data_IF_304849790393
#
_entry.id   IF_304849790393
#
_cell.length_a   1.000
_cell.length_b   1.000
_cell.length_c   1.000
_cell.angle_alpha   90.00
_cell.angle_beta   90.00
_cell.angle_gamma   90.00
#
_symmetry.space_group_name_H-M   'P 1'
#
loop_
_entity.id
_entity.type
_entity.pdbx_description
1 polymer ?
#
# COMPACT_ATOMS: atom_id res chain seq x y z
N UNK A 1 1.07 -16.44 -7.17
CA UNK A 1 0.42 -14.76 -8.02
C UNK A 1 -0.68 -15.69 -9.39
N UNK A 2 -2.18 -15.59 -9.41
CA UNK A 2 -2.89 -16.30 -10.22
C UNK A 2 -3.17 -14.99 -10.88
N UNK A 3 -4.73 -15.39 -11.85
CA UNK A 3 -5.26 -14.38 -12.61
C UNK A 3 -6.83 -15.01 -12.49
N UNK A 4 -7.80 -14.33 -12.66
CA UNK A 4 -9.12 -14.66 -13.08
C UNK A 4 -8.91 -15.44 -14.86
N UNK A 5 -9.17 -16.74 -14.91
CA UNK A 5 -9.38 -17.20 -16.27
C UNK A 5 -9.97 -16.20 -17.30
N UNK A 6 -10.98 -15.77 -17.04
CA UNK A 6 -11.66 -14.37 -18.07
C UNK A 6 -10.03 -12.76 -17.97
N UNK A 7 -9.44 -13.30 -17.06
CA UNK A 7 -8.59 -12.18 -17.01
C UNK A 7 -6.81 -11.90 -17.30
N UNK A 8 -7.06 -11.29 -18.43
CA UNK A 8 -5.92 -12.01 -19.67
C UNK A 8 -4.33 -10.16 -19.16
N UNK A 9 -4.87 -9.29 -18.67
CA UNK A 9 -4.39 -7.93 -18.28
C UNK A 9 -3.55 -7.90 -17.38
N UNK A 10 -4.19 -8.25 -15.81
CA UNK A 10 -3.29 -8.60 -14.68
C UNK A 10 -2.24 -9.07 -14.39
N UNK A 11 -1.39 -8.05 -14.29
CA UNK A 11 0.33 -8.26 -14.47
C UNK A 11 0.90 -9.17 -13.67
N UNK A 12 0.22 -9.90 -12.37
CA UNK A 12 0.37 -11.09 -11.32
C UNK A 12 1.74 -10.33 -10.69
N UNK A 13 1.97 -9.33 -10.09
CA UNK A 13 3.16 -8.44 -9.58
C UNK A 13 3.15 -9.66 -8.08
N UNK A 14 2.66 -10.20 -7.99
CA UNK A 14 2.99 -11.52 -6.75
C UNK A 14 3.96 -12.73 -7.36
N UNK A 15 4.22 -12.53 -8.62
CA UNK A 15 4.93 -13.18 -8.69
C UNK A 15 6.44 -13.08 -8.29
N UNK A 16 6.81 -11.63 -8.68
CA UNK A 16 8.36 -10.71 -8.30
C UNK A 16 8.01 -10.87 -6.94
N UNK A 17 7.14 -10.21 -6.02
CA UNK A 17 6.69 -9.88 -4.42
C UNK A 17 7.36 -11.06 -3.55
N UNK A 18 6.27 -12.09 -4.24
CA UNK A 18 6.57 -13.23 -3.43
C UNK A 18 8.24 -13.84 -3.41
N UNK A 19 8.80 -13.86 -4.30
CA UNK A 19 10.45 -13.81 -4.61
C UNK A 19 11.11 -13.12 -3.34
N UNK A 20 11.11 -11.67 -3.65
CA UNK A 20 11.75 -10.77 -2.80
C UNK A 20 11.26 -11.14 -1.27
N UNK A 21 10.05 -10.91 -0.72
CA UNK A 21 9.72 -11.42 0.70
C UNK A 21 10.21 -12.83 1.01
N UNK A 22 10.16 -13.83 0.54
CA UNK A 22 10.67 -15.43 0.75
C UNK A 22 12.25 -14.76 0.99
N UNK A 23 13.43 -14.53 0.48
CA UNK A 23 14.89 -13.39 0.45
C UNK A 23 14.79 -13.47 1.14
N UNK A 24 14.36 -12.01 1.52
CA UNK A 24 13.93 -11.10 2.99
C UNK A 24 13.99 -11.94 3.98
N UNK A 25 12.84 -12.90 3.68
CA UNK A 25 12.61 -13.85 5.65
C UNK A 25 13.95 -14.78 5.61
N UNK A 26 14.00 -15.28 4.81
CA UNK A 26 15.41 -16.60 4.86
C UNK A 26 16.47 -15.53 5.19
N UNK A 27 17.21 -14.28 4.48
CA UNK A 27 17.91 -13.45 5.42
C UNK A 27 18.01 -12.62 6.47
N UNK A 28 16.86 -12.62 6.88
CA UNK A 28 16.40 -12.36 8.57
C UNK A 28 16.93 -13.93 9.49
N UNK A 29 16.19 -15.14 8.90
CA UNK A 29 16.53 -16.04 9.92
C UNK A 29 17.70 -16.74 9.47
N UNK A 30 18.33 -16.30 8.73
CA UNK A 30 20.16 -16.70 8.31
C UNK A 30 20.86 -15.60 9.53
N UNK A 31 20.66 -14.87 8.76
CA UNK A 31 22.33 -13.39 8.38
C UNK A 31 21.91 -12.75 10.06
N UNK A 32 20.62 -12.70 10.24
CA UNK A 32 19.94 -11.49 11.28
C UNK A 32 18.86 -12.07 12.11
N UNK A 33 18.91 -13.17 12.44
CA UNK A 33 18.45 -13.81 13.42
C UNK A 33 17.31 -13.07 14.97
N UNK A 34 16.39 -13.09 14.76
CA UNK A 34 15.85 -12.44 15.62
C UNK A 34 15.70 -12.48 17.19
N UNK A 35 15.84 -12.20 18.61
CA UNK A 35 16.21 -12.39 19.62
C UNK A 35 14.89 -13.04 19.86
N UNK A 36 15.21 -13.91 21.23
CA UNK A 36 14.52 -14.85 22.10
C UNK A 36 14.65 -16.42 20.65
N UNK A 37 15.26 -16.67 20.03
CA UNK A 37 15.23 -17.82 18.51
C UNK A 37 13.73 -18.03 18.13
N UNK A 38 13.54 -16.68 18.28
CA UNK A 38 12.27 -16.28 17.00
C UNK A 38 12.38 -16.75 15.56
N UNK A 39 11.60 -16.70 14.52
CA UNK A 39 12.16 -17.24 13.69
C UNK A 39 10.26 -16.26 12.28
N UNK A 40 10.92 -15.99 11.62
CA UNK A 40 9.76 -15.19 10.76
C UNK A 40 9.47 -16.72 9.65
N UNK A 41 8.14 -16.52 9.44
CA UNK A 41 7.33 -17.35 8.56
C UNK A 41 5.87 -17.19 8.05
N UNK A 42 6.18 -17.34 6.43
CA UNK A 42 4.78 -16.41 5.69
C UNK A 42 3.59 -17.14 5.32
N UNK A 43 2.72 -16.40 5.63
CA UNK A 43 1.27 -17.28 5.09
C UNK A 43 0.80 -16.81 3.35
N UNK A 44 1.30 -16.95 2.27
CA UNK A 44 0.74 -16.72 1.18
C UNK A 44 -0.40 -16.95 0.63
N UNK A 45 -1.06 -15.69 0.34
CA UNK A 45 -2.67 -15.51 0.37
C UNK A 45 -2.92 -14.74 -1.06
N UNK A 46 -3.62 -15.17 -2.08
CA UNK A 46 -3.96 -14.47 -2.98
C UNK A 46 -4.94 -13.74 -2.95
N UNK A 47 -5.52 -12.42 -3.62
CA UNK A 47 -5.73 -11.25 -3.60
C UNK A 47 -6.42 -10.94 -4.78
N UNK A 48 -6.06 -11.49 -5.95
CA UNK A 48 -6.07 -11.32 -7.41
C UNK A 48 -6.28 -9.54 -8.02
N UNK A 49 -6.03 -9.10 -7.21
CA UNK A 49 -6.06 -7.73 -7.05
C UNK A 49 -7.57 -7.24 -7.57
N UNK A 50 -7.77 -7.76 -6.50
CA UNK A 50 -9.71 -7.27 -6.64
C UNK A 50 -10.36 -7.12 -5.07
N UNK A 51 -10.31 -6.28 -4.89
CA UNK A 51 -11.01 -5.66 -3.31
C UNK A 51 -11.60 -7.04 -2.84
N UNK A 52 -12.63 -7.34 -3.29
CA UNK A 52 -13.70 -8.32 -2.43
C UNK A 52 -12.72 -9.61 -1.71
N UNK A 53 -11.60 -10.04 -3.02
CA UNK A 53 -11.10 -11.36 -2.68
C UNK A 53 -9.79 -10.98 -1.34
N UNK A 54 -9.07 -9.16 -1.72
CA UNK A 54 -8.20 -8.92 -0.55
C UNK A 54 -9.32 -8.79 0.96
N UNK A 55 -10.55 -8.55 0.66
CA UNK A 55 -10.84 -8.06 2.51
C UNK A 55 -11.56 -9.74 2.98
N UNK A 56 -12.10 -10.65 1.55
CA UNK A 56 -12.24 -12.20 1.88
C UNK A 56 -10.54 -12.78 3.03
N UNK A 57 -9.44 -12.80 1.76
CA UNK A 57 -8.29 -13.06 2.82
C UNK A 57 -7.52 -12.40 3.92
N UNK A 58 -7.70 -10.75 4.08
CA UNK A 58 -7.80 -10.55 5.28
C UNK A 58 -8.42 -11.37 6.13
N UNK A 59 -9.61 -11.70 6.04
CA UNK A 59 -10.40 -12.50 7.63
C UNK A 59 -9.95 -13.69 7.55
N UNK A 60 -10.05 -14.56 6.39
CA UNK A 60 -9.15 -15.73 6.49
C UNK A 60 -7.68 -15.75 7.17
N UNK A 61 -7.17 -14.94 6.81
CA UNK A 61 -6.11 -14.47 7.53
C UNK A 61 -5.28 -14.42 8.90
N UNK A 62 -6.88 -13.37 9.14
CA UNK A 62 -6.92 -13.55 10.89
C UNK A 62 -7.18 -14.53 11.68
N UNK A 63 -7.58 -15.51 11.16
CA UNK A 63 -8.52 -16.95 11.78
C UNK A 63 -6.97 -17.90 12.07
N UNK A 64 -5.99 -17.67 11.36
CA UNK A 64 -4.72 -18.25 11.02
C UNK A 64 -4.00 -18.39 12.07
N UNK A 65 -3.80 -17.58 13.21
CA UNK A 65 -2.59 -16.45 14.49
C UNK A 65 -1.61 -16.04 13.55
N UNK A 66 -2.08 -15.35 12.94
CA UNK A 66 -1.02 -14.24 12.17
C UNK A 66 -0.39 -13.14 12.92
N UNK A 67 0.62 -12.70 13.22
CA UNK A 67 1.35 -11.60 13.78
C UNK A 67 1.20 -10.32 13.20
N UNK A 68 1.40 -9.96 11.78
CA UNK A 68 0.61 -9.18 10.93
C UNK A 68 0.44 -9.76 9.41
N UNK A 69 -0.09 -8.36 8.71
CA UNK A 69 -0.29 -8.61 7.47
C UNK A 69 0.82 -7.56 6.73
N UNK A 70 1.86 -8.14 5.63
CA UNK A 70 2.06 -7.69 4.59
C UNK A 70 1.83 -7.24 3.20
N UNK A 71 0.99 -6.13 2.61
CA UNK A 71 0.24 -5.94 1.39
C UNK A 71 -1.03 -5.22 2.24
N UNK A 72 -2.12 -5.49 1.33
CA UNK A 72 -2.01 -6.25 -0.11
C UNK A 72 -1.37 -4.47 -0.97
N UNK A 73 -1.58 -4.81 -2.30
CA UNK A 73 -1.12 -4.17 -3.33
C UNK A 73 -1.43 -3.27 -3.79
N UNK A 74 -3.01 -3.43 -4.64
CA UNK A 74 -4.15 -2.90 -5.40
C UNK A 74 -4.74 -2.17 -4.47
N UNK A 75 -5.24 -3.05 -3.73
CA UNK A 75 -6.58 -2.36 -2.63
C UNK A 75 -5.89 -2.44 -1.13
N UNK A 76 -6.26 -1.34 0.11
CA UNK A 76 -5.63 -1.02 1.43
C UNK A 76 -6.73 -0.39 1.82
N UNK A 77 -7.36 0.29 1.83
CA UNK A 77 -8.33 1.05 2.79
C UNK A 77 -9.58 0.08 3.45
N UNK A 78 -9.97 -0.86 2.60
CA UNK A 78 -11.07 -1.88 3.62
C UNK A 78 -10.04 -2.72 4.31
N UNK A 79 -8.79 -3.06 3.81
CA UNK A 79 -8.38 -4.37 4.47
C UNK A 79 -7.20 -3.92 5.82
N UNK A 80 -6.96 -2.54 5.39
CA UNK A 80 -6.10 -1.44 6.92
C UNK A 80 -7.21 -1.44 7.89
N UNK A 81 -8.33 -0.52 7.74
CA UNK A 81 -9.98 -0.94 8.35
C UNK A 81 -10.30 -2.56 9.34
N UNK A 82 -10.02 -2.84 8.12
CA UNK A 82 -9.86 -4.55 9.13
C UNK A 82 -9.05 -5.18 10.01
N UNK A 83 -7.71 -4.87 9.78
CA UNK A 83 -6.76 -5.34 10.44
C UNK A 83 -6.55 -4.08 11.82
N UNK A 84 -7.02 -2.73 11.72
CA UNK A 84 -7.49 -2.08 12.67
C UNK A 84 -8.23 -2.34 13.25
N UNK A 85 -9.43 -2.98 12.99
CA UNK A 85 -10.33 -3.07 13.90
C UNK A 85 -10.13 -5.18 15.01
N UNK A 86 -9.39 -5.44 13.84
CA UNK A 86 -8.74 -6.91 14.17
C UNK A 86 -7.25 -6.93 15.54
N UNK A 87 -6.83 -4.85 15.24
CA UNK A 87 -5.80 -5.31 16.12
C UNK A 87 -4.49 -5.39 15.59
N UNK A 88 -4.35 -5.91 14.66
CA UNK A 88 -3.27 -6.52 13.98
C UNK A 88 -2.49 -5.14 13.00
N UNK A 89 -1.25 -5.36 13.55
CA UNK A 89 -0.21 -4.53 12.31
C UNK A 89 -0.60 -4.84 10.79
N UNK A 90 -0.39 -3.52 10.46
CA UNK A 90 -0.80 -3.81 8.64
C UNK A 90 0.22 -2.97 7.78
N UNK A 91 0.76 -3.95 6.78
CA UNK A 91 2.12 -2.95 6.66
C UNK A 91 1.98 -2.97 5.00
N UNK A 92 1.29 -2.11 4.35
CA UNK A 92 1.54 -2.11 2.90
C UNK A 92 2.72 -1.71 2.16
N UNK A 93 2.99 -2.00 1.05
CA UNK A 93 4.20 -1.82 0.46
C UNK A 93 3.68 -0.99 -1.23
N UNK A 94 2.50 -1.10 -1.09
CA UNK A 94 2.31 -0.21 -2.26
C UNK A 94 1.28 1.09 -2.51
N UNK A 95 0.48 0.95 -1.10
CA UNK A 95 -1.15 1.53 -0.68
C UNK A 95 -0.53 2.58 -0.65
N UNK A 96 -0.50 4.33 -1.59
CA UNK A 96 -0.65 5.46 -1.72
C UNK A 96 -1.91 6.22 -0.91
N UNK A 97 -2.59 5.56 -1.01
CA UNK A 97 -3.65 6.27 -0.55
C UNK A 97 -3.75 6.96 0.97
N UNK A 98 -4.43 8.46 0.35
CA UNK A 98 -4.36 9.47 1.79
C UNK A 98 -4.98 8.98 2.81
N UNK A 99 -5.99 8.54 3.05
CA UNK A 99 -7.12 8.44 4.09
C UNK A 99 -6.21 6.97 4.95
N UNK A 100 -5.78 6.25 4.66
CA UNK A 100 -4.98 5.35 5.72
C UNK A 100 -3.52 5.88 5.93
N UNK A 101 -3.26 7.30 6.18
CA UNK A 101 -2.57 7.74 6.71
C UNK A 101 -3.13 8.71 8.51
N UNK A 102 -4.33 8.63 8.14
CA UNK A 102 -5.52 8.98 9.63
C UNK A 102 -5.47 7.86 10.78
N UNK A 103 -4.43 8.28 11.55
CA UNK A 103 -4.30 7.12 12.86
C UNK A 103 -5.60 7.15 13.69
N UNK A 104 -6.14 8.10 13.46
CA UNK A 104 -7.44 8.22 14.55
C UNK A 104 -8.47 6.97 13.97
N UNK A 105 -8.13 6.15 12.39
CA UNK A 105 -8.93 5.32 11.67
C UNK A 105 -8.24 4.10 11.45
N UNK A 106 -7.02 4.72 11.33
CA UNK A 106 -5.99 3.20 10.91
C UNK A 106 -4.65 3.11 11.85
N UNK A 107 -5.19 3.15 12.95
CA UNK A 107 -3.97 2.82 14.20
C UNK A 107 -3.03 1.90 13.83
N UNK A 108 -3.22 0.85 13.52
CA UNK A 108 -2.75 -0.03 13.07
C UNK A 108 -1.88 -0.37 11.37
N UNK A 109 -2.04 0.54 11.04
CA UNK A 109 -1.33 0.88 9.52
C UNK A 109 -0.39 1.45 9.52
N UNK A 110 0.65 0.76 9.14
CA UNK A 110 1.90 1.69 8.15
C UNK A 110 2.13 1.38 6.58
N UNK A 111 3.14 2.05 5.83
CA UNK A 111 3.70 1.91 4.81
C UNK A 111 4.76 2.30 4.29
N UNK A 112 5.75 1.47 3.51
CA UNK A 112 6.71 2.22 2.91
C UNK A 112 6.79 2.61 1.72
N UNK A 113 5.38 2.65 1.05
CA UNK A 113 5.52 3.71 0.12
C UNK A 113 4.95 5.27 0.63
N UNK A 114 5.47 6.16 0.39
CA UNK A 114 4.58 7.51 0.19
C UNK A 114 3.50 7.47 -0.22
N UNK A 115 2.61 8.39 0.43
CA UNK A 115 1.42 9.17 -0.45
C UNK A 115 1.56 9.87 -1.29
N UNK A 116 0.72 9.47 -2.54
CA UNK A 116 0.93 10.42 -3.60
C UNK A 116 0.27 11.92 -3.47
N UNK A 117 -0.21 12.41 -2.28
CA UNK A 117 -0.04 13.66 -1.97
C UNK A 117 1.66 14.69 -1.83
N UNK A 118 2.50 13.64 -1.46
CA UNK A 118 4.03 14.30 -1.05
C UNK A 118 4.48 14.93 -2.77
N UNK A 119 4.35 14.00 -3.85
CA UNK A 119 4.14 14.70 -5.26
C UNK A 119 4.10 16.24 -5.26
N UNK A 120 3.29 16.72 -4.69
CA UNK A 120 2.50 18.10 -4.46
C UNK A 120 3.80 19.32 -4.18
N UNK A 121 4.22 18.76 -2.91
CA UNK A 121 5.17 19.13 -2.34
C UNK A 121 6.42 19.98 -2.91
N UNK A 122 6.99 18.62 -3.60
CA UNK A 122 8.01 18.71 -4.77
C UNK A 122 7.49 20.02 -5.51
N UNK A 123 6.34 19.27 -6.61
CA UNK A 123 6.21 20.40 -7.58
C UNK A 123 5.88 22.20 -7.16
N UNK A 124 5.11 21.96 -5.96
CA UNK A 124 4.93 23.64 -5.40
C UNK A 124 6.36 24.21 -4.87
N UNK A 125 7.21 23.51 -4.37
CA UNK A 125 8.27 24.28 -4.47
C UNK A 125 9.50 24.50 -5.79
N UNK A 126 9.16 23.90 -6.59
CA UNK A 126 9.54 23.93 -7.87
C UNK A 126 9.05 25.32 -8.60
N UNK A 127 7.71 25.07 -8.38
CA UNK A 127 6.57 26.56 -9.06
C UNK A 127 6.91 27.76 -8.44
N UNK A 128 7.29 28.05 -6.85
CA UNK A 128 7.58 28.96 -6.26
C UNK A 128 9.13 29.24 -6.62
N UNK A 129 10.15 28.53 -6.42
CA UNK A 129 11.23 28.79 -6.93
C UNK A 129 11.88 29.86 -7.98
N UNK A 130 10.79 29.00 -9.41
CA UNK A 130 10.80 29.79 -10.48
C UNK A 130 9.52 31.09 -11.06
N UNK A 131 9.16 31.34 -9.89
CA UNK A 131 7.62 32.09 -9.86
C UNK A 131 6.60 31.82 -11.24
N UNK A 132 6.78 30.82 -11.22
CA UNK A 132 5.68 30.10 -12.29
C UNK A 132 4.38 30.83 -11.90
N UNK A 133 3.42 31.91 -12.25
CA UNK A 133 2.59 32.18 -11.96
C UNK A 133 1.45 31.70 -12.88
N UNK A 134 1.48 31.18 -13.92
CA UNK A 134 0.48 30.33 -14.87
C UNK A 134 0.85 28.73 -15.45
N UNK A 135 0.23 28.04 -14.12
CA UNK A 135 0.27 26.78 -14.58
C UNK A 135 -0.92 25.94 -14.70
N UNK A 136 -1.32 24.95 -15.96
CA UNK A 136 -2.76 23.84 -15.99
C UNK A 136 -2.06 22.70 -15.38
N UNK A 137 -3.02 21.80 -14.82
CA UNK A 137 -2.72 20.40 -14.38
C UNK A 137 -3.82 19.80 -15.34
N UNK A 138 -3.36 18.73 -15.78
CA UNK A 138 -4.05 17.73 -16.82
C UNK A 138 -3.75 16.23 -15.68
N UNK A 139 -4.80 15.74 -15.53
CA UNK A 139 -4.41 14.33 -14.88
C UNK A 139 -5.70 13.61 -15.21
N UNK A 140 -5.53 12.07 -15.17
CA UNK A 140 -6.79 11.14 -15.18
C UNK A 140 -7.53 11.31 -14.27
N UNK A 141 -8.99 10.87 -14.82
CA UNK A 141 -10.07 11.67 -13.72
C UNK A 141 -10.44 10.33 -13.20
N UNK A 142 -9.49 8.91 -13.40
CA UNK A 142 -9.90 7.72 -12.51
C UNK A 142 -10.11 7.97 -11.42
N UNK A 143 -11.01 7.40 -10.47
CA UNK A 143 -11.20 7.43 -9.17
C UNK A 143 -10.11 6.57 -8.81
N UNK A 144 -9.52 5.34 -9.37
CA UNK A 144 -8.31 4.28 -8.81
C UNK A 144 -7.20 5.15 -8.66
N UNK A 145 -6.90 6.34 -9.68
CA UNK A 145 -5.56 7.18 -9.73
C UNK A 145 -5.77 8.27 -9.08
N UNK A 146 -5.32 8.70 -7.39
CA UNK A 146 -5.48 9.81 -6.99
C UNK A 146 -4.73 10.91 -7.23
N UNK A 147 -4.35 11.21 -8.23
CA UNK A 147 -3.82 12.21 -9.55
C UNK A 147 -4.53 13.94 -9.45
N UNK A 148 -5.82 13.89 -8.96
CA UNK A 148 -6.69 14.74 -8.94
C UNK A 148 -6.75 15.55 -7.51
N UNK A 149 -6.14 14.58 -6.67
CA UNK A 149 -6.05 15.11 -5.20
C UNK A 149 -4.71 15.79 -5.61
N UNK A 150 -4.19 14.88 -6.26
CA UNK A 150 -2.11 16.49 -5.99
C UNK A 150 -2.40 17.63 -7.16
N UNK A 151 -3.42 17.83 -7.80
CA UNK A 151 -3.44 18.93 -8.59
C UNK A 151 -3.95 20.40 -7.69
N UNK A 152 -5.03 19.31 -6.92
CA UNK A 152 -5.67 20.29 -6.00
C UNK A 152 -4.99 20.64 -4.67
N UNK A 153 -4.14 20.23 -4.23
CA UNK A 153 -3.26 20.07 -3.26
C UNK A 153 -2.25 21.46 -3.58
N UNK A 154 -1.80 20.78 -5.11
CA UNK A 154 -0.59 22.16 -5.93
C UNK A 154 -1.30 23.26 -5.80
N UNK A 155 -2.69 23.25 -5.96
CA UNK A 155 -3.33 24.94 -6.33
C UNK A 155 -3.29 25.42 -4.98
N UNK A 156 -4.06 24.90 -3.81
CA UNK A 156 -4.40 24.66 -2.50
C UNK A 156 -2.90 25.87 -1.68
N UNK A 157 -2.11 25.07 -2.29
CA UNK A 157 -0.57 25.75 -2.28
C UNK A 157 -0.02 27.13 -2.86
N UNK A 158 -0.60 27.17 -3.99
CA UNK A 158 0.03 28.30 -4.47
C UNK A 158 -0.99 29.77 -4.84
N UNK A 159 -2.28 29.47 -3.87
CA UNK A 159 -2.78 29.94 -3.71
C UNK A 159 -2.21 30.92 -2.09
#
# INVERSE_FOLDING_TARGET
SERFPDDQEYKRPGLLISGALTLAVDQINSQHPLHGGHRLTIRVAETFGRERYSILQTARLWTTNISVYVGPQETCVHEARMAAAFGLPMISYFCTHPLTSDKSQFPTFARTRPPDIQISKSVTALLKRFKWRKVSFLYNASPDEGFARVALTIKRVLE
#
